data_IF_548435419520
#
_entry.id   IF_548435419520
#
_cell.length_a   1.000
_cell.length_b   1.000
_cell.length_c   1.000
_cell.angle_alpha   90.00
_cell.angle_beta   90.00
_cell.angle_gamma   90.00
#
_symmetry.space_group_name_H-M   'P 1'
#
loop_
_entity.id
_entity.type
_entity.pdbx_description
1 polymer ?
#
# COMPACT_ATOMS: atom_id res chain seq x y z
N UNK A 1 -10.06 21.87 26.78
CA UNK A 1 -9.73 21.44 25.36
C UNK A 1 -10.65 22.45 24.21
N UNK A 2 -10.00 23.38 23.68
CA UNK A 2 -10.75 24.41 23.13
C UNK A 2 -10.61 23.61 21.59
N UNK A 3 -12.42 23.08 21.57
CA UNK A 3 -13.15 22.61 19.86
C UNK A 3 -13.01 23.24 19.45
N UNK A 4 -11.49 23.67 18.58
CA UNK A 4 -11.16 24.36 17.19
C UNK A 4 -12.19 24.07 16.23
N UNK A 5 -13.24 25.25 16.02
CA UNK A 5 -13.98 24.98 14.92
C UNK A 5 -13.50 24.62 13.35
N UNK A 6 -13.62 23.48 13.08
CA UNK A 6 -12.45 23.20 11.60
C UNK A 6 -13.27 23.79 10.54
N UNK A 7 -13.17 25.14 10.00
CA UNK A 7 -13.49 25.73 9.05
C UNK A 7 -12.96 25.37 8.15
N UNK A 8 -13.76 24.86 6.99
CA UNK A 8 -13.50 24.45 5.89
C UNK A 8 -12.63 24.81 4.84
N UNK A 9 -12.02 25.75 4.82
CA UNK A 9 -10.65 26.64 4.30
C UNK A 9 -9.54 25.84 5.00
N UNK A 10 -9.87 25.34 6.47
CA UNK A 10 -8.93 25.12 7.08
C UNK A 10 -8.51 23.41 6.78
N UNK A 11 -9.59 22.90 6.70
CA UNK A 11 -9.37 21.24 5.95
C UNK A 11 -9.11 20.63 4.60
N UNK A 12 -9.28 22.04 3.56
CA UNK A 12 -8.79 21.94 2.24
C UNK A 12 -7.31 22.23 2.56
N UNK A 13 -6.73 23.43 3.10
CA UNK A 13 -5.44 23.39 3.09
C UNK A 13 -4.87 22.18 3.62
N UNK A 14 -5.52 21.90 5.08
CA UNK A 14 -4.30 20.59 5.74
C UNK A 14 -4.84 19.59 4.21
N UNK A 15 -5.47 18.72 3.59
CA UNK A 15 -5.48 18.48 2.64
C UNK A 15 -4.03 18.85 1.38
N UNK A 16 -4.44 19.96 1.00
CA UNK A 16 -3.75 20.33 -0.01
C UNK A 16 -2.55 19.58 -0.53
N UNK A 17 -1.38 19.36 0.53
CA UNK A 17 -0.23 18.35 0.22
C UNK A 17 -0.64 17.16 -0.22
N UNK A 18 -1.58 16.51 0.20
CA UNK A 18 -2.15 14.85 -0.64
C UNK A 18 -2.57 15.38 -1.93
N UNK A 19 -3.55 16.14 -2.01
CA UNK A 19 -3.94 16.84 -3.67
C UNK A 19 -3.04 16.77 -4.47
N UNK A 20 -1.81 17.42 -4.26
CA UNK A 20 -0.34 17.47 -4.68
C UNK A 20 -0.06 16.72 -5.19
N UNK A 21 0.21 15.54 -4.20
CA UNK A 21 1.09 14.60 -4.42
C UNK A 21 0.18 13.30 -5.22
N UNK A 22 -1.59 13.51 -5.39
CA UNK A 22 -1.74 12.51 -5.96
C UNK A 22 -1.71 13.87 -7.59
N UNK A 23 -2.27 14.91 -7.46
CA UNK A 23 -2.26 15.72 -9.08
C UNK A 23 -0.39 15.36 -9.91
N UNK A 24 0.29 15.41 -8.87
CA UNK A 24 1.72 15.32 -9.85
C UNK A 24 1.39 13.73 -10.06
N UNK A 25 1.31 12.99 -9.35
CA UNK A 25 1.47 11.33 -9.59
C UNK A 25 0.64 11.15 -10.77
N UNK A 26 -0.78 11.50 -10.64
CA UNK A 26 -1.76 11.02 -11.64
C UNK A 26 -1.52 12.24 -12.98
N UNK A 27 -1.48 13.15 -12.62
CA UNK A 27 -1.83 14.37 -13.82
C UNK A 27 -0.25 14.44 -14.77
N UNK A 28 0.41 14.73 -14.25
CA UNK A 28 1.84 14.77 -14.56
C UNK A 28 2.48 13.57 -14.58
N UNK A 29 2.14 12.49 -13.92
CA UNK A 29 3.06 11.34 -14.24
C UNK A 29 4.55 11.11 -13.44
N UNK A 30 4.18 11.92 -12.52
CA UNK A 30 5.60 11.70 -11.52
C UNK A 30 5.84 10.57 -11.06
N UNK A 31 6.73 9.78 -10.53
CA UNK A 31 7.42 9.12 -9.88
C UNK A 31 7.38 9.73 -8.23
N UNK A 32 7.20 8.63 -7.16
CA UNK A 32 6.97 8.93 -5.98
C UNK A 32 8.74 9.45 -4.74
N UNK A 33 9.16 9.53 -5.94
CA UNK A 33 10.72 9.98 -5.14
C UNK A 33 10.52 11.41 -5.63
N UNK A 34 9.78 11.71 -6.73
CA UNK A 34 9.44 13.37 -6.56
C UNK A 34 8.46 14.06 -6.29
N UNK A 35 7.35 13.33 -6.34
CA UNK A 35 5.95 13.87 -5.95
C UNK A 35 6.09 13.87 -4.69
N UNK A 36 6.48 13.27 -3.44
CA UNK A 36 6.64 13.33 -1.77
C UNK A 36 7.24 14.48 -1.59
N UNK A 37 8.75 14.63 -1.97
CA UNK A 37 9.57 15.90 -1.49
C UNK A 37 8.51 16.70 -2.10
N UNK A 38 8.36 17.15 -2.74
CA UNK A 38 7.19 18.37 -3.46
C UNK A 38 5.85 18.34 -2.45
N UNK A 39 5.25 17.00 -2.41
CA UNK A 39 3.93 16.99 -0.78
C UNK A 39 4.67 17.27 0.39
N UNK A 40 5.64 17.05 0.50
CA UNK A 40 6.19 17.80 1.67
C UNK A 40 6.58 19.24 1.68
N UNK A 41 7.23 19.82 0.59
CA UNK A 41 7.57 21.34 1.01
C UNK A 41 6.27 21.99 0.64
N UNK A 42 5.01 21.32 0.87
CA UNK A 42 3.68 22.00 0.52
C UNK A 42 3.18 21.97 1.83
N UNK A 43 3.44 20.70 2.67
CA UNK A 43 2.91 20.64 3.71
C UNK A 43 3.50 21.36 4.65
N UNK A 44 4.58 21.77 4.62
CA UNK A 44 5.70 22.61 5.62
C UNK A 44 4.98 24.08 5.14
N UNK A 45 5.11 24.29 3.95
CA UNK A 45 4.40 25.81 3.68
C UNK A 45 3.20 26.06 4.83
N UNK A 46 2.45 25.04 3.95
CA UNK A 46 0.77 25.55 4.79
C UNK A 46 0.63 25.06 6.46
N UNK A 47 1.67 24.58 6.86
CA UNK A 47 2.01 24.36 8.40
C UNK A 47 2.61 25.84 8.77
N UNK A 48 3.09 26.49 8.39
CA UNK A 48 4.10 27.42 9.12
C UNK A 48 3.55 28.72 8.58
N UNK A 49 2.81 28.85 6.93
CA UNK A 49 1.92 29.78 6.79
C UNK A 49 0.52 29.72 7.33
N UNK A 50 -0.32 28.89 7.89
CA UNK A 50 -1.57 29.01 7.69
C UNK A 50 -2.10 28.82 9.38
N UNK A 51 -1.34 27.38 9.66
CA UNK A 51 -1.45 27.05 11.18
C UNK A 51 -0.38 27.52 12.06
N UNK A 52 0.25 28.54 11.44
CA UNK A 52 1.40 29.28 12.64
C UNK A 52 2.57 28.01 13.54
N UNK A 53 3.07 27.55 13.08
CA UNK A 53 3.78 26.49 12.96
C UNK A 53 5.43 27.02 12.99
N UNK A 54 5.77 27.11 14.31
CA UNK A 54 7.08 28.14 14.97
C UNK A 54 8.06 26.82 14.28
N UNK A 55 9.32 27.31 14.08
CA UNK A 55 10.55 26.62 13.44
C UNK A 55 11.03 25.74 14.37
N UNK A 56 10.72 25.29 15.61
CA UNK A 56 10.73 24.51 16.45
C UNK A 56 10.25 23.28 16.42
N UNK A 57 8.55 23.73 16.33
CA UNK A 57 8.13 22.59 15.88
C UNK A 57 8.16 21.87 14.17
N UNK A 58 8.57 22.89 13.46
CA UNK A 58 9.31 22.32 12.02
C UNK A 58 10.06 21.21 11.95
N UNK A 59 11.27 21.80 12.89
CA UNK A 59 12.61 21.26 12.91
C UNK A 59 12.48 19.53 13.56
N UNK A 60 11.40 19.96 14.90
CA UNK A 60 11.59 18.52 15.52
C UNK A 60 10.66 17.42 14.63
N UNK A 61 9.53 18.08 13.94
CA UNK A 61 8.44 17.14 13.19
C UNK A 61 9.36 16.47 11.94
N UNK A 62 10.52 17.19 11.70
CA UNK A 62 11.45 16.61 10.34
C UNK A 62 12.43 15.39 11.24
N UNK A 63 12.97 15.85 12.21
CA UNK A 63 14.00 15.10 12.94
C UNK A 63 13.37 13.74 13.61
N UNK A 64 11.76 14.31 14.05
CA UNK A 64 11.17 12.80 14.43
C UNK A 64 10.59 11.38 13.11
N UNK A 65 10.21 12.65 12.05
CA UNK A 65 10.00 12.05 10.82
C UNK A 65 11.26 11.14 10.04
N UNK A 66 12.60 11.64 10.30
CA UNK A 66 13.11 11.26 9.32
C UNK A 66 13.95 9.50 10.63
N UNK A 67 14.25 9.94 11.57
CA UNK A 67 14.04 9.32 12.50
C UNK A 67 13.08 7.63 11.78
N UNK A 68 11.82 8.24 11.98
CA UNK A 68 10.84 7.17 11.52
C UNK A 68 11.13 6.47 10.44
N UNK A 69 11.15 7.31 9.24
CA UNK A 69 11.89 6.65 7.98
C UNK A 69 12.75 5.86 8.20
N UNK A 70 13.80 6.00 9.05
CA UNK A 70 14.73 5.11 9.16
C UNK A 70 14.70 3.85 9.53
N UNK A 71 13.67 4.27 10.97
CA UNK A 71 13.38 2.53 11.30
C UNK A 71 12.26 2.17 10.24
N UNK A 72 11.37 2.41 9.54
CA UNK A 72 10.44 1.99 8.37
C UNK A 72 11.52 1.06 7.15
N UNK A 73 12.99 1.97 7.18
CA UNK A 73 13.61 1.65 5.94
C UNK A 73 14.13 0.47 6.53
N UNK A 74 14.70 -0.08 8.09
CA UNK A 74 15.26 -1.12 8.16
C UNK A 74 14.38 -2.08 8.08
N UNK A 75 13.13 -2.27 8.67
CA UNK A 75 12.04 -3.18 8.21
C UNK A 75 11.82 -3.54 7.05
N UNK A 76 12.01 -2.63 5.60
CA UNK A 76 12.04 -3.02 4.53
C UNK A 76 13.19 -3.72 4.02
N UNK A 77 14.78 -3.51 4.01
CA UNK A 77 15.52 -3.88 4.03
C UNK A 77 15.42 -5.64 4.43
N UNK A 78 15.05 -5.47 5.74
CA UNK A 78 15.13 -6.96 6.76
C UNK A 78 14.09 -7.63 5.63
N UNK A 79 12.43 -7.00 5.52
CA UNK A 79 11.80 -8.01 4.14
C UNK A 79 12.53 -8.05 3.12
N UNK A 80 13.22 -7.28 2.61
CA UNK A 80 13.48 -7.65 0.99
C UNK A 80 14.48 -8.80 1.01
N UNK A 81 15.42 -8.98 2.37
CA UNK A 81 16.80 -9.99 2.40
C UNK A 81 15.74 -11.50 2.99
N UNK A 82 14.65 -11.31 3.53
CA UNK A 82 13.63 -12.59 3.33
C UNK A 82 13.37 -13.19 2.11
N UNK A 83 12.70 -12.33 1.58
CA UNK A 83 12.05 -12.31 0.16
C UNK A 83 13.62 -12.80 -0.80
N UNK A 84 14.28 -12.44 -0.79
CA UNK A 84 15.43 -12.82 -1.72
C UNK A 84 15.83 -14.49 -1.29
N UNK A 85 16.16 -14.43 -0.19
CA UNK A 85 16.41 -16.01 0.43
C UNK A 85 15.26 -16.73 -0.11
N UNK A 86 13.92 -16.60 0.21
CA UNK A 86 12.71 -17.28 -0.29
C UNK A 86 13.05 -17.74 -1.73
N UNK A 87 13.16 -16.48 -2.71
CA UNK A 87 13.11 -17.11 -3.97
C UNK A 87 14.05 -17.34 -4.49
N UNK A 88 15.34 -16.96 -3.75
CA UNK A 88 16.46 -17.72 -4.57
C UNK A 88 16.79 -19.26 -4.09
N UNK A 89 15.78 -19.70 -3.39
CA UNK A 89 15.59 -20.68 -2.59
C UNK A 89 14.35 -21.68 -3.82
N UNK A 90 13.27 -21.23 -4.15
CA UNK A 90 12.23 -21.33 -5.35
C UNK A 90 11.21 -21.39 -5.06
N UNK A 91 11.33 -21.41 -3.27
CA UNK A 91 9.86 -21.75 -2.81
C UNK A 91 9.17 -20.66 -3.01
N UNK A 92 9.11 -19.52 -3.55
CA UNK A 92 7.40 -18.29 -4.04
C UNK A 92 7.14 -19.05 -5.88
N UNK A 93 7.89 -19.81 -6.07
CA UNK A 93 7.62 -20.78 -7.49
C UNK A 93 6.81 -22.13 -7.57
N UNK A 94 7.21 -22.81 -6.63
CA UNK A 94 6.44 -23.71 -6.50
C UNK A 94 5.60 -23.75 -5.86
N UNK A 95 5.05 -22.67 -4.69
CA UNK A 95 3.92 -22.62 -3.99
C UNK A 95 3.22 -22.18 -5.85
N UNK A 96 3.26 -21.09 -5.55
CA UNK A 96 2.63 -20.31 -6.87
C UNK A 96 2.41 -21.17 -7.59
N UNK A 97 2.89 -22.10 -8.40
CA UNK A 97 2.43 -23.44 -9.81
C UNK A 97 1.68 -24.31 -8.29
N UNK A 98 1.86 -24.20 -7.36
CA UNK A 98 0.88 -25.05 -6.70
C UNK A 98 -0.15 -24.75 -6.37
N UNK A 99 -0.48 -23.56 -6.02
CA UNK A 99 -1.61 -23.20 -6.08
C UNK A 99 -2.24 -22.64 -7.72
N UNK A 100 -1.54 -22.94 -8.65
CA UNK A 100 -2.42 -22.40 -9.98
C UNK A 100 -3.10 -24.50 -10.71
N UNK A 101 -2.34 -25.30 -9.82
CA UNK A 101 -2.89 -26.86 -9.67
C UNK A 101 -4.09 -27.09 -9.25
N UNK A 102 -4.48 -25.98 -8.09
CA UNK A 102 -5.84 -26.18 -7.74
C UNK A 102 -7.38 -26.37 -8.03
N UNK A 103 -7.13 -25.65 -9.70
CA UNK A 103 -7.71 -25.33 -10.14
C UNK A 103 -7.48 -25.13 -11.46
N UNK A 104 -8.87 -25.40 -12.76
CA UNK A 104 -8.82 -25.40 -14.05
C UNK A 104 -9.61 -23.93 -14.03
N UNK A 105 -10.45 -23.15 -13.91
CA UNK A 105 -10.93 -22.50 -13.82
C UNK A 105 -9.81 -21.33 -13.52
N UNK A 106 -9.81 -20.38 -14.92
CA UNK A 106 -9.33 -19.08 -15.08
C UNK A 106 -9.55 -17.89 -13.99
N UNK A 107 -11.09 -17.74 -13.53
CA UNK A 107 -11.64 -16.63 -12.88
C UNK A 107 -11.15 -16.99 -11.67
N UNK A 108 -11.13 -18.39 -10.57
CA UNK A 108 -10.41 -18.89 -9.74
C UNK A 108 -8.64 -18.83 -9.66
N UNK A 109 -8.36 -19.23 -10.93
CA UNK A 109 -6.79 -19.23 -10.80
C UNK A 109 -6.14 -17.79 -10.05
N UNK A 110 -6.91 -17.06 -11.17
CA UNK A 110 -6.86 -15.35 -11.39
C UNK A 110 -6.35 -14.75 -9.92
N UNK A 111 -8.06 -15.05 -8.94
CA UNK A 111 -8.14 -15.26 -7.75
C UNK A 111 -7.38 -15.53 -6.67
N UNK A 112 -6.61 -16.75 -6.80
CA UNK A 112 -6.27 -17.00 -5.61
C UNK A 112 -4.58 -17.02 -5.86
N UNK A 113 -3.84 -16.42 -7.29
CA UNK A 113 -2.92 -15.65 -7.52
C UNK A 113 -2.87 -14.21 -6.71
N UNK A 114 -3.64 -13.24 -7.83
CA UNK A 114 -3.84 -12.45 -7.87
C UNK A 114 -4.35 -11.46 -6.17
N UNK A 115 -5.02 -12.23 -5.49
CA UNK A 115 -5.81 -11.69 -4.77
C UNK A 115 -5.40 -12.21 -3.38
N UNK A 116 -6.08 -13.91 -3.36
CA UNK A 116 -5.11 -14.59 -2.42
C UNK A 116 -3.43 -14.47 -2.04
N UNK A 117 -2.80 -14.79 -3.07
CA UNK A 117 -1.17 -15.25 -2.90
C UNK A 117 -0.39 -14.18 -3.02
N UNK A 118 -0.71 -12.82 -3.75
CA UNK A 118 -0.44 -11.50 -3.65
C UNK A 118 -0.17 -10.78 -2.30
N UNK A 119 -1.30 -11.17 -1.51
CA UNK A 119 -1.45 -10.74 -0.40
C UNK A 119 -0.60 -11.22 1.24
N UNK A 120 -0.45 -12.68 0.75
CA UNK A 120 0.52 -13.52 1.30
C UNK A 120 1.99 -12.67 1.11
N UNK A 121 2.12 -12.73 0.03
CA UNK A 121 3.50 -12.11 -0.07
C UNK A 121 3.79 -10.80 -0.04
N UNK A 122 2.59 -9.75 -0.12
CA UNK A 122 2.54 -8.67 0.49
C UNK A 122 2.59 -8.67 2.15
N UNK A 123 2.04 -9.55 2.93
CA UNK A 123 2.36 -9.62 4.43
C UNK A 123 4.14 -9.92 4.55
N UNK A 124 4.39 -10.73 3.90
CA UNK A 124 6.37 -10.70 4.00
C UNK A 124 6.99 -10.26 3.36
N UNK A 125 6.90 -9.64 2.15
CA UNK A 125 7.89 -8.70 1.75
C UNK A 125 6.92 -7.85 0.58
N UNK A 126 6.19 -6.41 1.00
CA UNK A 126 5.69 -5.70 0.25
C UNK A 126 6.62 -4.73 -0.86
N UNK A 127 6.03 -3.21 -1.14
CA UNK A 127 7.12 -2.67 -1.85
C UNK A 127 6.92 -3.15 -3.37
N UNK A 128 5.91 -3.76 -3.76
CA UNK A 128 5.67 -4.06 -4.97
C UNK A 128 6.45 -5.55 -5.88
N UNK A 129 6.69 -6.36 -4.34
CA UNK A 129 7.38 -7.46 -4.67
C UNK A 129 6.15 -8.53 -5.33
N UNK A 130 4.28 -8.08 -4.68
CA UNK A 130 3.31 -9.35 -5.19
C UNK A 130 3.79 -9.20 -6.68
N UNK A 131 3.48 -7.69 -7.22
CA UNK A 131 3.93 -7.53 -8.58
C UNK A 131 4.38 -8.11 -9.27
N UNK A 132 5.85 -8.31 -8.85
CA UNK A 132 6.97 -8.79 -9.74
C UNK A 132 6.91 -10.31 -9.39
N UNK A 133 6.24 -10.93 -8.14
CA UNK A 133 6.65 -12.30 -8.54
C UNK A 133 5.09 -12.75 -9.21
N UNK A 134 3.79 -12.18 -9.05
CA UNK A 134 2.93 -13.08 -9.09
C UNK A 134 2.05 -12.71 -10.66
N UNK A 135 2.55 -11.22 -11.24
CA UNK A 135 2.13 -10.90 -12.62
C UNK A 135 2.93 -11.43 -13.26
N UNK A 136 4.54 -12.03 -13.52
CA UNK A 136 5.01 -13.33 -14.04
C UNK A 136 4.65 -14.32 -14.22
N UNK A 137 3.76 -15.02 -13.20
CA UNK A 137 3.52 -16.72 -12.73
C UNK A 137 1.85 -15.73 -13.46
N UNK A 138 0.87 -15.15 -13.46
CA UNK A 138 -0.16 -15.15 -14.33
C UNK A 138 0.19 -15.02 -16.05
N UNK A 139 1.16 -14.13 -16.36
CA UNK A 139 1.57 -14.15 -17.69
C UNK A 139 2.14 -15.71 -18.23
N UNK A 140 3.14 -16.55 -17.72
CA UNK A 140 3.49 -18.18 -18.04
C UNK A 140 2.05 -18.57 -17.70
N UNK A 141 0.98 -18.41 -16.93
CA UNK A 141 0.08 -19.32 -17.70
C UNK A 141 -0.76 -18.84 -18.11
N UNK A 142 -0.63 -18.30 -19.06
CA UNK A 142 -1.48 -17.43 -20.16
C UNK A 142 -2.62 -16.26 -20.59
N UNK A 143 -2.40 -15.36 -19.06
CA UNK A 143 -3.28 -14.48 -18.86
C UNK A 143 -2.41 -13.46 -19.39
N UNK A 144 -3.17 -12.59 -20.00
CA UNK A 144 -2.50 -11.33 -21.01
C UNK A 144 -1.71 -10.31 -19.85
N UNK A 145 -0.41 -9.64 -20.40
CA UNK A 145 -0.04 -9.18 -19.58
C UNK A 145 -0.65 -7.67 -18.28
N UNK A 146 -1.19 -7.02 -19.15
CA UNK A 146 -1.72 -5.85 -18.71
C UNK A 146 -2.60 -6.64 -17.31
N UNK A 147 -3.74 -7.56 -17.66
CA UNK A 147 -4.83 -8.01 -16.95
C UNK A 147 -3.94 -8.37 -15.48
N UNK A 148 -3.05 -9.33 -15.91
CA UNK A 148 -1.74 -10.12 -14.62
C UNK A 148 -1.33 -8.99 -14.02
N UNK A 149 -0.79 -8.05 -14.64
CA UNK A 149 -0.48 -7.00 -13.48
C UNK A 149 -1.41 -5.83 -12.71
N UNK A 150 -2.40 -5.27 -13.72
CA UNK A 150 -3.37 -4.66 -13.28
C UNK A 150 -4.48 -5.76 -11.49
N UNK A 151 -4.68 -6.98 -12.10
CA UNK A 151 -5.67 -7.57 -11.55
C UNK A 151 -4.20 -8.09 -9.96
N UNK A 152 -3.18 -8.08 -9.91
CA UNK A 152 -2.48 -8.38 -8.89
C UNK A 152 -2.18 -6.92 -8.61
N UNK A 153 -2.09 -5.92 -8.80
CA UNK A 153 -1.96 -4.70 -8.41
C UNK A 153 -3.20 -4.30 -7.88
N UNK A 154 -4.46 -4.60 -8.34
CA UNK A 154 -5.47 -4.15 -7.10
C UNK A 154 -5.66 -5.32 -6.10
N UNK A 155 -5.64 -6.96 -6.19
CA UNK A 155 -5.88 -8.14 -5.78
C UNK A 155 -4.99 -7.68 -4.02
N UNK A 156 -3.78 -7.22 -4.25
CA UNK A 156 -3.21 -6.79 -2.68
C UNK A 156 -2.96 -5.64 -1.83
N UNK A 157 -3.61 -4.89 -2.53
CA UNK A 157 -3.74 -3.61 -2.39
C UNK A 157 -4.38 -3.62 -0.62
N UNK A 158 -5.58 -4.31 -0.44
CA UNK A 158 -6.23 -4.52 0.48
C UNK A 158 -5.13 -4.58 1.97
N UNK A 159 -4.19 -5.21 1.47
CA UNK A 159 -3.55 -5.77 2.74
C UNK A 159 -2.38 -4.83 3.23
N UNK A 160 -2.43 -3.67 2.51
CA UNK A 160 -1.14 -2.68 2.72
C UNK A 160 -0.90 -2.74 3.96
N UNK A 161 -1.84 -2.48 5.18
CA UNK A 161 -1.30 -1.47 6.43
C UNK A 161 -0.99 -2.73 7.57
N UNK A 162 -1.69 -4.13 7.45
CA UNK A 162 -0.84 -5.10 7.55
C UNK A 162 0.15 -5.70 7.02
N UNK A 163 0.50 -5.57 6.12
CA UNK A 163 1.99 -5.79 4.93
C UNK A 163 2.96 -5.73 5.52
N UNK A 164 3.96 -6.16 4.61
CA UNK A 164 5.35 -5.60 5.14
C UNK A 164 5.90 -5.63 6.42
N UNK A 165 5.45 -7.09 7.06
CA UNK A 165 5.45 -7.12 8.21
C UNK A 165 4.99 -5.67 9.32
N UNK A 166 3.64 -5.63 8.96
CA UNK A 166 2.62 -4.63 9.53
C UNK A 166 3.67 -2.82 9.61
N UNK A 167 4.73 -2.41 8.64
CA UNK A 167 5.75 -1.27 8.85
C UNK A 167 4.65 -0.07 9.08
N UNK A 168 3.55 -0.06 7.89
CA UNK A 168 2.54 0.87 7.75
C UNK A 168 1.53 1.01 8.94
N UNK A 169 1.58 0.40 9.71
CA UNK A 169 0.64 0.09 10.85
C UNK A 169 1.43 0.34 12.15
N UNK A 170 2.98 0.07 12.05
CA UNK A 170 3.62 0.91 13.36
C UNK A 170 3.87 2.59 13.24
N UNK A 171 3.94 2.72 12.09
CA UNK A 171 4.29 4.09 11.63
C UNK A 171 3.04 4.94 11.72
N UNK A 172 1.90 4.19 11.52
CA UNK A 172 0.65 4.73 12.46
C UNK A 172 0.51 4.75 13.23
N UNK A 173 0.81 4.44 14.35
CA UNK A 173 1.18 3.80 15.81
C UNK A 173 1.99 5.17 16.26
N UNK A 174 3.45 5.05 15.84
CA UNK A 174 4.16 6.36 16.06
C UNK A 174 3.67 7.51 15.97
N UNK A 175 2.94 8.03 14.92
CA UNK A 175 2.56 8.86 14.37
C UNK A 175 1.14 9.48 14.81
N UNK A 176 0.55 8.50 15.59
CA UNK A 176 -0.62 8.96 16.06
C UNK A 176 -0.54 8.90 18.25
N UNK A 177 0.91 8.12 18.60
CA UNK A 177 0.59 7.82 19.94
C UNK A 177 0.16 6.94 20.59
N UNK A 178 -1.49 6.84 19.53
CA UNK A 178 -2.81 5.25 20.02
C UNK A 178 -1.83 4.16 20.46
N UNK A 179 -2.51 3.62 21.18
CA UNK A 179 -2.64 1.84 21.42
C UNK A 179 -2.65 1.35 19.86
N UNK A 180 -2.00 0.10 19.82
CA UNK A 180 -2.04 -0.53 18.34
C UNK A 180 -3.52 -1.10 18.86
N UNK A 181 -4.28 -1.71 20.25
CA UNK A 181 -5.00 -2.58 20.22
C UNK A 181 -6.57 -1.65 20.55
N UNK A 182 -6.44 -0.30 20.67
CA UNK A 182 -7.63 0.41 20.32
C UNK A 182 -7.57 0.64 18.61
N UNK A 183 -6.94 0.65 17.69
CA UNK A 183 -6.47 1.25 16.24
C UNK A 183 -6.70 -0.19 15.61
N UNK A 184 -6.33 -1.01 15.74
CA UNK A 184 -6.03 -2.92 15.23
C UNK A 184 -7.54 -2.70 14.49
N UNK A 185 -8.79 -2.81 15.62
CA UNK A 185 -9.93 -3.62 14.77
C UNK A 185 -10.51 -2.68 14.18
N UNK A 186 -10.35 -1.37 14.19
CA UNK A 186 -11.25 -0.32 12.98
C UNK A 186 -10.56 -1.16 11.77
N UNK A 187 -9.41 -0.42 11.76
CA UNK A 187 -8.06 -0.91 10.53
C UNK A 187 -7.95 -2.52 9.90
N UNK A 188 -8.68 -3.41 10.89
CA UNK A 188 -8.74 -4.72 10.45
C UNK A 188 -10.46 -4.57 9.93
N UNK A 189 -11.29 -3.89 10.22
CA UNK A 189 -12.84 -3.52 9.78
C UNK A 189 -12.71 -2.81 8.34
N UNK A 190 -11.87 -1.38 8.01
CA UNK A 190 -11.65 -1.37 6.70
C UNK A 190 -11.30 -1.88 5.82
N UNK A 191 -10.08 -3.10 6.28
CA UNK A 191 -9.18 -3.71 5.54
C UNK A 191 -10.78 -5.15 5.24
N UNK A 192 -11.23 -5.44 5.71
CA UNK A 192 -12.12 -6.45 5.30
C UNK A 192 -13.15 -5.70 3.87
N UNK A 193 -13.46 -4.24 4.51
CA UNK A 193 -14.49 -4.36 3.52
C UNK A 193 -13.47 -3.92 2.13
N UNK A 194 -12.19 -3.66 2.15
CA UNK A 194 -11.64 -3.10 0.85
C UNK A 194 -10.70 -4.79 0.37
N UNK A 195 -10.80 -5.64 1.25
CA UNK A 195 -10.42 -7.16 0.91
C UNK A 195 -11.55 -7.81 -0.69
N UNK A 196 -13.06 -7.42 0.54
CA UNK A 196 -13.56 -7.87 -0.30
C UNK A 196 -13.79 -7.12 -1.79
N UNK A 197 -13.93 -5.97 -1.68
CA UNK A 197 -13.15 -5.03 -3.12
C UNK A 197 -12.70 -5.07 -4.08
N UNK A 198 -11.43 -5.22 -3.27
CA UNK A 198 -10.23 -5.60 -4.62
C UNK A 198 -10.54 -7.39 -5.00
N UNK A 199 -11.12 -8.11 -4.51
CA UNK A 199 -11.22 -9.19 -4.71
C UNK A 199 -12.24 -9.47 -6.61
N UNK A 200 -13.53 -8.37 -6.06
CA UNK A 200 -14.37 -7.86 -7.16
C UNK A 200 -13.48 -7.40 -8.00
N UNK A 201 -13.01 -6.20 -7.50
CA UNK A 201 -12.01 -5.29 -8.78
C UNK A 201 -11.46 -6.59 -9.42
N UNK A 202 -10.29 -7.07 -8.92
CA UNK A 202 -9.09 -8.13 -9.62
C UNK A 202 -10.36 -9.02 -10.67
N UNK A 203 -11.09 -9.64 -10.80
CA UNK A 203 -12.20 -10.51 -10.92
C UNK A 203 -12.63 -10.02 -12.40
N UNK A 204 -13.44 -8.61 -11.87
CA UNK A 204 -13.80 -7.35 -13.02
C UNK A 204 -12.88 -7.16 -13.72
N UNK A 205 -11.77 -6.84 -13.91
CA UNK A 205 -10.54 -6.88 -14.61
C UNK A 205 -10.11 -7.49 -15.52
N UNK A 206 -10.34 -8.75 -15.22
CA UNK A 206 -10.18 -10.03 -16.10
C UNK A 206 -11.31 -10.31 -17.26
N UNK A 207 -12.75 -10.76 -16.75
CA UNK A 207 -13.46 -10.69 -17.20
C UNK A 207 -14.87 -9.64 -17.36
N UNK A 208 -14.54 -8.48 -17.05
CA UNK A 208 -15.96 -7.78 -16.62
C UNK A 208 -16.97 -8.21 -15.82
N UNK A 209 -18.40 -7.91 -16.26
CA UNK A 209 -19.32 -8.12 -15.00
C UNK A 209 -19.40 -9.95 -15.10
N UNK A 210 -19.11 -10.74 -16.55
CA UNK A 210 -19.34 -11.78 -16.39
C UNK A 210 -18.52 -12.97 -15.33
N UNK A 211 -17.80 -12.31 -14.72
CA UNK A 211 -16.36 -13.14 -13.65
C UNK A 211 -17.13 -12.82 -12.17
N UNK A 212 -18.06 -11.65 -12.12
CA UNK A 212 -18.80 -11.55 -11.04
C UNK A 212 -20.32 -12.34 -10.59
N UNK A 213 -20.18 -12.94 -11.70
CA UNK A 213 -21.66 -13.64 -11.46
C UNK A 213 -21.37 -15.02 -10.99
#
# INVERSE_FOLDING_TARGET
MQTASVNLLDWLLAFLPIAVVLVLMVGFRWGGSKAGPAGLVVALLVAWLRFGAGWEVLITSQLRGLLLSLYVLYIIWMALVLYRVVDEAGAITVIGQGIARLTTDRTMQLLLLAWAFSAFLQGVAGFGVPIAVVAPLLIGLGFAPVVAVAAVAIGHSWSVTFGDIASSFQALMAATGLPGHDMAPWAALFLGVACFGCGIAAAWAFQGWRSVR
#
